data_IF_653041757714
#
_entry.id   IF_653041757714
#
_cell.length_a   1.000
_cell.length_b   1.000
_cell.length_c   1.000
_cell.angle_alpha   90.00
_cell.angle_beta   90.00
_cell.angle_gamma   90.00
#
_symmetry.space_group_name_H-M   'P 1'
#
loop_
_entity.id
_entity.type
_entity.pdbx_description
1 polymer ?
#
# COMPACT_ATOMS: atom_id res chain seq x y z
N UNK A 1 20.05 -14.83 20.03
CA UNK A 1 18.93 -13.19 19.83
C UNK A 1 19.63 -13.30 18.62
N UNK A 2 18.15 -13.13 17.63
CA UNK A 2 18.20 -12.25 15.87
C UNK A 2 17.97 -10.89 16.57
N UNK A 3 19.16 -10.45 15.28
CA UNK A 3 19.19 -8.99 15.43
C UNK A 3 17.54 -8.42 15.23
N UNK A 4 16.66 -8.77 14.48
CA UNK A 4 15.44 -8.06 14.21
C UNK A 4 14.77 -7.71 15.77
N UNK A 5 15.01 -8.74 16.79
CA UNK A 5 13.79 -8.70 17.78
C UNK A 5 15.00 -7.67 18.79
N UNK A 6 15.90 -7.74 18.62
CA UNK A 6 17.03 -6.83 19.54
C UNK A 6 16.38 -5.43 19.84
N UNK A 7 15.92 -4.96 21.01
CA UNK A 7 15.55 -3.81 21.32
C UNK A 7 16.66 -2.49 21.37
N UNK A 8 15.83 -1.33 20.34
CA UNK A 8 16.56 -0.21 20.57
C UNK A 8 16.05 0.89 20.98
N UNK A 9 16.38 1.10 21.87
CA UNK A 9 15.22 2.36 22.87
C UNK A 9 14.10 1.40 22.94
N UNK A 10 12.79 2.54 22.79
CA UNK A 10 11.36 1.93 22.63
C UNK A 10 11.02 0.48 22.05
N UNK A 11 11.67 0.20 20.96
CA UNK A 11 11.24 -0.74 19.67
C UNK A 11 12.30 -1.23 19.59
N UNK A 12 11.74 -2.43 19.41
CA UNK A 12 13.11 -3.76 18.24
C UNK A 12 12.96 -3.08 17.33
N UNK A 13 14.31 -3.45 16.40
CA UNK A 13 14.75 -2.89 15.27
C UNK A 13 13.82 -3.72 14.54
N UNK A 14 13.10 -4.23 13.79
CA UNK A 14 12.37 -5.03 13.12
C UNK A 14 11.02 -4.23 13.41
N UNK A 15 10.75 -3.53 14.54
CA UNK A 15 9.45 -2.50 15.13
C UNK A 15 9.65 -1.36 14.61
N UNK A 16 10.94 -1.00 14.49
CA UNK A 16 11.77 0.60 13.94
C UNK A 16 11.37 0.81 12.25
N UNK A 17 11.80 -0.36 11.47
CA UNK A 17 12.03 -0.90 9.82
C UNK A 17 10.50 -0.84 9.90
N UNK A 18 9.23 -1.72 10.45
CA UNK A 18 7.61 -1.27 10.04
C UNK A 18 7.21 0.28 10.31
N UNK A 19 7.72 0.89 11.52
CA UNK A 19 7.09 2.25 11.40
C UNK A 19 7.81 3.66 10.08
N UNK A 20 9.11 2.84 9.91
CA UNK A 20 9.74 3.94 8.71
C UNK A 20 8.68 3.52 7.56
N UNK A 21 8.50 2.33 6.97
CA UNK A 21 7.88 1.72 6.01
C UNK A 21 6.48 2.51 5.84
N UNK A 22 5.86 1.72 7.04
CA UNK A 22 3.95 2.77 7.17
C UNK A 22 4.47 3.82 7.18
N UNK A 23 5.19 4.67 7.75
CA UNK A 23 4.72 6.26 7.25
C UNK A 23 5.80 6.42 5.88
N UNK A 24 6.67 5.95 4.91
CA UNK A 24 6.61 6.05 3.47
C UNK A 24 5.83 5.55 2.78
N UNK A 25 5.26 4.26 3.20
CA UNK A 25 4.37 3.63 1.95
C UNK A 25 2.83 3.75 2.26
N UNK A 26 2.40 3.93 3.66
CA UNK A 26 1.53 4.16 4.10
C UNK A 26 0.85 5.35 4.61
N UNK A 27 2.09 6.48 4.34
CA UNK A 27 1.28 8.06 4.43
C UNK A 27 1.60 8.89 3.41
N UNK A 28 2.76 8.38 2.68
CA UNK A 28 2.95 8.95 1.15
C UNK A 28 2.30 8.46 0.17
N UNK A 29 2.64 7.12 -0.04
CA UNK A 29 1.52 6.38 -1.26
C UNK A 29 0.48 6.43 -0.78
N UNK A 30 0.24 5.72 -0.12
CA UNK A 30 -1.48 5.05 0.43
C UNK A 30 -2.37 6.63 0.18
N UNK A 31 -2.20 6.89 1.68
CA UNK A 31 -3.07 8.14 2.18
C UNK A 31 -2.78 9.53 1.50
N UNK A 32 -1.44 10.23 1.36
CA UNK A 32 -1.41 11.52 0.75
C UNK A 32 -1.80 11.02 -1.20
N UNK A 33 -0.68 9.91 -1.85
CA UNK A 33 -1.26 9.67 -3.55
C UNK A 33 -2.64 9.03 -3.70
N UNK A 34 -2.82 8.27 -3.08
CA UNK A 34 -4.95 8.15 -3.06
C UNK A 34 -5.72 9.00 -2.79
N UNK A 35 -5.39 9.13 -1.54
CA UNK A 35 -6.47 11.13 -1.31
C UNK A 35 -6.50 12.04 -2.70
N UNK A 36 -5.33 12.18 -3.10
CA UNK A 36 -4.77 13.04 -4.15
C UNK A 36 -5.68 12.63 -5.19
N UNK A 37 -5.28 10.97 -5.57
CA UNK A 37 -6.59 10.55 -6.67
C UNK A 37 -7.82 10.58 -6.77
N UNK A 38 -8.39 10.69 -5.30
CA UNK A 38 -9.85 10.87 -5.15
C UNK A 38 -10.23 11.91 -5.17
N UNK A 39 -9.63 13.24 -4.36
CA UNK A 39 -10.41 14.54 -4.45
C UNK A 39 -9.90 15.06 -5.49
N UNK A 40 -8.57 15.17 -6.44
CA UNK A 40 -7.95 15.97 -7.45
C UNK A 40 -7.17 15.18 -8.76
N UNK A 41 -8.30 14.60 -9.24
CA UNK A 41 -7.86 13.47 -10.61
C UNK A 41 -7.28 13.96 -11.57
N UNK A 42 -7.44 15.38 -12.14
CA UNK A 42 -6.26 15.71 -13.08
C UNK A 42 -4.87 15.96 -12.73
N UNK A 43 -4.91 16.86 -11.01
CA UNK A 43 -3.39 16.49 -10.33
C UNK A 43 -2.99 15.69 -10.38
N UNK A 44 -3.46 14.50 -10.15
CA UNK A 44 -2.70 12.93 -9.51
C UNK A 44 -2.36 12.37 -11.44
N UNK A 45 -2.98 12.64 -12.01
CA UNK A 45 -2.52 12.65 -13.79
C UNK A 45 -1.54 13.38 -14.34
N UNK A 46 -1.22 14.58 -13.67
CA UNK A 46 -0.09 15.57 -13.82
C UNK A 46 0.99 15.18 -13.47
N UNK A 47 1.07 14.37 -12.11
CA UNK A 47 1.82 14.28 -11.54
C UNK A 47 2.30 12.72 -12.11
N UNK A 48 1.70 11.65 -12.98
CA UNK A 48 2.06 10.55 -13.08
C UNK A 48 1.46 9.74 -12.23
N UNK A 49 1.03 9.89 -11.26
CA UNK A 49 -0.25 8.89 -10.10
C UNK A 49 -0.94 7.89 -10.55
N UNK A 50 -1.72 8.47 -12.00
CA UNK A 50 -2.72 7.58 -12.22
C UNK A 50 -2.40 7.71 -13.92
N UNK A 51 -3.00 6.43 -14.88
CA UNK A 51 -2.96 6.80 -16.13
C UNK A 51 -4.14 7.31 -16.78
N UNK A 52 -5.02 6.72 -16.57
CA UNK A 52 -6.49 7.03 -17.30
C UNK A 52 -7.02 9.01 -17.19
N UNK A 53 -7.40 9.27 -18.08
CA UNK A 53 -8.00 10.20 -18.68
C UNK A 53 -9.58 9.85 -18.20
N UNK A 54 -10.05 10.48 -17.30
CA UNK A 54 -11.89 11.01 -17.87
C UNK A 54 -12.27 11.66 -19.12
N UNK A 55 -11.68 12.39 -19.59
CA UNK A 55 -11.46 13.17 -21.05
C UNK A 55 -11.66 12.12 -21.84
N UNK A 56 -10.96 10.70 -22.01
CA UNK A 56 -10.52 10.56 -23.07
C UNK A 56 -11.52 9.95 -24.22
N UNK A 57 -11.05 9.99 -25.45
CA UNK A 57 -12.18 9.62 -26.79
C UNK A 57 -12.35 8.11 -26.14
N UNK A 58 -11.67 7.69 -26.02
CA UNK A 58 -11.70 5.66 -25.80
C UNK A 58 -12.54 5.36 -24.42
N UNK A 59 -13.49 4.54 -24.46
CA UNK A 59 -14.15 4.31 -23.48
C UNK A 59 -13.90 3.16 -22.82
N UNK A 60 -12.78 2.57 -22.90
CA UNK A 60 -11.75 1.62 -22.46
C UNK A 60 -11.28 2.75 -21.37
N UNK A 61 -10.10 3.18 -21.54
CA UNK A 61 -9.38 4.36 -20.90
C UNK A 61 -10.52 4.94 -19.83
N UNK A 62 -11.89 5.77 -20.28
CA UNK A 62 -12.74 6.64 -19.35
C UNK A 62 -13.27 5.17 -17.67
N UNK A 63 -13.62 3.95 -18.74
CA UNK A 63 -13.59 2.87 -18.12
C UNK A 63 -12.72 2.71 -16.78
N UNK A 64 -11.77 2.48 -17.38
CA UNK A 64 -10.89 2.34 -16.02
C UNK A 64 -9.79 3.25 -15.40
N UNK A 65 -10.10 4.26 -15.73
CA UNK A 65 -10.12 5.61 -15.07
C UNK A 65 -11.23 6.00 -14.17
N UNK A 66 -12.11 5.40 -14.04
CA UNK A 66 -13.99 5.53 -13.20
C UNK A 66 -13.49 4.39 -12.21
N UNK A 67 -13.04 3.33 -12.57
CA UNK A 67 -13.04 2.30 -11.72
C UNK A 67 -11.20 2.62 -10.80
N UNK A 68 -10.45 3.04 -11.70
CA UNK A 68 -9.34 3.30 -10.64
C UNK A 68 -9.47 4.84 -9.95
N UNK A 69 -10.60 5.56 -10.17
CA UNK A 69 -10.89 6.90 -9.14
C UNK A 69 -11.97 5.65 -8.21
N UNK A 70 -12.81 4.75 -7.56
CA UNK A 70 -13.55 4.54 -7.05
C UNK A 70 -12.56 3.19 -6.23
N UNK A 71 -11.25 2.74 -6.50
CA UNK A 71 -10.00 2.07 -5.88
C UNK A 71 -9.08 3.07 -4.76
N UNK A 72 -8.88 4.07 -5.79
CA UNK A 72 -8.10 5.05 -4.81
C UNK A 72 -9.65 5.87 -3.45
N UNK A 73 -10.32 6.31 -3.78
CA UNK A 73 -11.26 6.53 -2.77
C UNK A 73 -11.18 5.36 -1.54
N UNK A 74 -11.24 3.41 -1.79
CA UNK A 74 -11.63 2.66 -1.14
C UNK A 74 -9.65 2.93 -0.80
N UNK A 75 -8.75 2.69 -0.95
CA UNK A 75 -7.49 3.13 -0.31
C UNK A 75 -7.17 3.90 0.67
N UNK A 76 -8.01 5.55 0.41
CA UNK A 76 -7.68 6.38 1.53
C UNK A 76 -9.06 6.33 2.34
N UNK A 77 -10.01 5.82 2.49
CA UNK A 77 -10.56 5.33 3.38
C UNK A 77 -10.29 4.06 4.27
N UNK A 78 -10.10 2.97 3.68
CA UNK A 78 -10.04 1.44 3.77
C UNK A 78 -8.57 1.37 4.82
N UNK A 79 -7.52 1.55 3.66
CA UNK A 79 -6.13 1.29 4.02
C UNK A 79 -5.73 2.70 4.82
N UNK A 80 -6.01 3.46 4.46
CA UNK A 80 -6.04 4.59 5.54
C UNK A 80 -6.18 4.73 7.28
N UNK A 81 -7.03 4.18 7.62
CA UNK A 81 -7.79 3.49 8.65
C UNK A 81 -6.69 2.63 9.47
N UNK A 82 -6.49 1.64 8.29
CA UNK A 82 -5.32 0.80 8.93
C UNK A 82 -4.30 1.28 9.30
N UNK A 83 -4.01 2.27 8.25
CA UNK A 83 -2.43 3.19 8.69
C UNK A 83 -2.46 3.53 9.86
N UNK A 84 -3.48 4.07 10.27
CA UNK A 84 -3.29 5.38 11.59
C UNK A 84 -3.44 3.99 12.72
N UNK A 85 -4.32 3.63 12.24
CA UNK A 85 -4.80 2.15 13.55
C UNK A 85 -3.44 1.19 13.64
N UNK A 86 -2.65 0.90 12.76
CA UNK A 86 -1.22 0.28 12.82
C UNK A 86 -0.33 1.44 13.37
N UNK A 87 0.00 2.42 13.38
CA UNK A 87 0.87 3.59 13.85
C UNK A 87 0.30 3.82 15.84
N UNK A 88 -0.82 4.06 15.94
CA UNK A 88 -1.04 4.29 17.51
C UNK A 88 -0.58 2.64 17.98
N UNK A 89 -1.68 1.79 17.31
CA UNK A 89 -1.43 0.61 17.94
C UNK A 89 -0.01 -0.11 18.20
N UNK A 90 1.09 0.18 17.38
CA UNK A 90 2.67 -0.07 17.37
C UNK A 90 2.97 0.72 18.82
N UNK A 91 2.46 2.01 18.42
CA UNK A 91 3.21 3.49 19.54
C UNK A 91 2.48 3.24 21.00
N UNK A 92 1.29 2.08 21.31
CA UNK A 92 0.80 1.62 22.45
C UNK A 92 0.79 0.51 22.78
N UNK A 93 1.84 -0.23 22.01
CA UNK A 93 1.98 -1.69 22.02
C UNK A 93 0.68 -2.67 21.85
N UNK A 94 -0.12 -1.86 21.21
CA UNK A 94 -1.44 -3.15 21.63
C UNK A 94 -2.00 -4.01 20.04
N UNK A 95 -2.14 -5.41 20.83
CA UNK A 95 -2.30 -6.49 19.96
C UNK A 95 -3.67 -5.68 18.36
N UNK A 96 -4.43 -4.87 18.38
CA UNK A 96 -5.13 -4.39 17.44
C UNK A 96 -4.13 -3.54 16.17
N UNK A 97 -2.72 -3.05 16.91
CA UNK A 97 -1.68 -2.49 15.95
C UNK A 97 -1.30 -3.39 15.08
N UNK A 98 -0.68 -4.56 15.99
CA UNK A 98 -0.58 -5.98 14.71
C UNK A 98 -1.20 -6.28 13.95
N UNK A 99 -2.77 -6.82 14.31
CA UNK A 99 -3.79 -7.18 13.47
C UNK A 99 -3.79 -5.87 12.37
N UNK A 100 -4.12 -4.54 12.63
CA UNK A 100 -4.07 -4.05 11.85
C UNK A 100 -2.82 -3.78 10.86
N UNK A 101 -1.70 -3.99 11.15
CA UNK A 101 -0.85 -3.68 10.80
C UNK A 101 -0.38 -4.93 9.26
N UNK A 102 -0.65 -6.70 10.02
CA UNK A 102 -0.65 -7.67 8.95
C UNK A 102 -1.57 -7.04 7.97
N UNK A 103 -2.75 -7.28 8.23
CA UNK A 103 -3.78 -6.83 7.49
C UNK A 103 -3.57 -5.66 6.43
N UNK A 104 -3.08 -4.63 6.65
CA UNK A 104 -2.58 -3.92 5.69
C UNK A 104 -1.48 -3.96 4.77
N UNK A 105 -0.19 -4.74 5.66
CA UNK A 105 0.39 -5.49 4.67
C UNK A 105 0.03 -6.61 3.81
N UNK A 106 -1.13 -7.37 3.59
CA UNK A 106 -1.97 -8.20 2.92
C UNK A 106 -2.64 -7.77 1.94
N UNK A 107 -3.04 -6.55 2.55
CA UNK A 107 -3.51 -5.86 1.26
C UNK A 107 -2.86 -4.79 0.25
N UNK A 108 -1.79 -4.36 0.84
CA UNK A 108 -0.22 -4.14 -0.09
C UNK A 108 -0.02 -5.19 -0.94
N UNK A 109 0.58 -6.67 -0.60
CA UNK A 109 0.76 -7.42 -1.72
C UNK A 109 -0.46 -7.51 -2.34
N UNK A 110 -1.76 -7.81 -1.88
CA UNK A 110 -3.08 -8.14 -2.76
C UNK A 110 -2.89 -7.04 -3.90
N UNK A 111 -3.19 -5.68 -3.58
CA UNK A 111 -3.13 -5.08 -4.42
C UNK A 111 -2.47 -4.45 -5.51
N UNK A 112 -1.00 -5.06 -5.34
CA UNK A 112 0.26 -4.97 -6.06
C UNK A 112 -0.16 -6.11 -7.25
N UNK A 113 -0.09 -7.27 -6.58
CA UNK A 113 -0.64 -8.52 -7.73
C UNK A 113 -1.44 -8.64 -8.35
N UNK A 114 -2.78 -7.74 -7.67
CA UNK A 114 -4.19 -7.53 -8.81
C UNK A 114 -3.77 -6.42 -9.81
N UNK A 115 -3.30 -5.46 -9.68
CA UNK A 115 -2.78 -4.43 -10.40
C UNK A 115 -1.85 -4.64 -11.31
N UNK A 116 -0.29 -5.81 -11.16
CA UNK A 116 0.14 -5.83 -12.15
C UNK A 116 -0.64 -7.17 -12.92
N UNK A 117 -1.11 -8.25 -12.38
CA UNK A 117 -1.80 -9.04 -12.87
C UNK A 117 -3.30 -8.64 -14.11
N UNK A 118 -3.40 -7.63 -13.82
CA UNK A 118 -4.97 -6.78 -14.21
C UNK A 118 -4.05 -6.44 -15.71
N UNK A 119 -3.05 -5.54 -15.30
CA UNK A 119 -2.30 -4.87 -16.77
C UNK A 119 -1.76 -6.20 -17.69
N UNK A 120 -1.20 -7.19 -17.12
CA UNK A 120 -0.36 -8.40 -17.76
C UNK A 120 -2.21 -9.19 -18.83
N UNK A 121 -3.25 -9.00 -18.31
CA UNK A 121 -3.88 -9.67 -18.78
C UNK A 121 -4.89 -8.65 -19.45
N UNK A 122 -4.45 -7.39 -19.54
CA UNK A 122 -5.05 -6.28 -20.63
C UNK A 122 -4.68 -6.59 -21.89
N UNK A 123 -2.84 -7.07 -22.05
CA UNK A 123 -2.33 -6.65 -22.89
C UNK A 123 -2.53 -8.08 -23.57
N UNK A 124 -2.32 -9.15 -23.00
CA UNK A 124 -2.83 -10.74 -23.55
C UNK A 124 -4.12 -10.65 -24.08
N UNK A 125 -5.14 -9.80 -23.67
CA UNK A 125 -6.36 -9.27 -24.11
C UNK A 125 -6.50 -8.75 -25.44
N UNK A 126 -5.31 -8.29 -25.51
CA UNK A 126 -5.53 -7.18 -27.17
C UNK A 126 -5.74 -5.89 -26.28
N UNK A 127 -6.38 -5.72 -25.64
CA UNK A 127 -6.84 -4.14 -25.10
C UNK A 127 -6.13 -2.94 -24.94
N UNK A 128 -4.67 -3.39 -24.72
CA UNK A 128 -3.51 -2.58 -24.42
C UNK A 128 -2.46 -2.91 -25.23
N UNK A 129 -2.20 -2.12 -26.39
CA UNK A 129 -0.99 -2.48 -27.57
C UNK A 129 0.05 -2.14 -26.59
N UNK A 130 0.57 -1.21 -25.98
CA UNK A 130 1.86 -0.78 -25.60
C UNK A 130 2.07 -0.98 -23.92
N UNK A 131 2.41 -2.42 -23.87
CA UNK A 131 2.89 -3.04 -22.47
C UNK A 131 4.03 -1.74 -21.87
N UNK A 132 4.68 -1.34 -22.46
CA UNK A 132 6.15 -0.22 -21.67
C UNK A 132 5.02 0.74 -20.41
N UNK A 133 4.35 1.11 -20.85
CA UNK A 133 3.63 2.16 -19.57
C UNK A 133 2.67 1.16 -18.64
N UNK A 134 2.18 0.28 -19.10
CA UNK A 134 1.64 -0.89 -17.77
C UNK A 134 2.94 -1.45 -17.27
N UNK A 135 3.92 -1.76 -17.57
CA UNK A 135 4.75 -2.29 -16.71
C UNK A 135 5.74 -1.41 -15.92
N UNK A 136 5.86 0.48 -16.20
CA UNK A 136 6.51 1.18 -15.32
C UNK A 136 5.58 1.14 -13.75
N UNK A 137 3.62 1.30 -13.98
CA UNK A 137 3.17 1.05 -12.65
C UNK A 137 3.31 -0.02 -12.50
N UNK A 138 3.21 -1.16 -12.48
CA UNK A 138 3.44 -2.63 -11.82
C UNK A 138 4.50 -2.93 -11.34
N UNK A 139 5.77 -1.80 -11.85
CA UNK A 139 7.19 -2.05 -11.12
C UNK A 139 6.85 -1.08 -10.04
N UNK A 140 6.37 -0.10 -10.13
CA UNK A 140 6.03 1.06 -9.25
C UNK A 140 5.35 0.81 -7.54
N UNK A 141 4.57 -0.17 -8.07
CA UNK A 141 3.36 -1.06 -7.78
C UNK A 141 4.67 -2.31 -6.29
N UNK A 142 5.23 -2.96 -7.59
CA UNK A 142 5.98 -4.03 -6.56
C UNK A 142 7.34 -3.15 -5.43
N UNK A 143 7.81 -2.60 -6.06
CA UNK A 143 8.38 -1.14 -5.22
C UNK A 143 7.81 -0.50 -4.06
N UNK A 144 6.83 0.09 -3.78
CA UNK A 144 6.46 0.67 -3.06
C UNK A 144 5.19 0.18 -2.62
N UNK A 145 4.74 -0.59 -2.94
CA UNK A 145 3.95 -1.59 -1.78
C UNK A 145 4.16 -3.10 -1.58
N UNK A 146 4.44 -3.65 -2.91
CA UNK A 146 4.52 -5.23 -2.41
C UNK A 146 5.83 -5.81 -1.54
N UNK A 147 6.57 -5.31 -1.97
CA UNK A 147 7.77 -6.01 -0.86
C UNK A 147 7.76 -5.02 0.04
N UNK A 148 7.55 -3.77 0.52
CA UNK A 148 6.75 -3.00 1.63
C UNK A 148 6.31 -3.86 2.71
N UNK A 149 5.44 -4.74 2.07
CA UNK A 149 4.48 -5.22 2.38
C UNK A 149 4.43 -6.67 3.00
N UNK A 150 5.35 -7.17 2.48
CA UNK A 150 6.00 -8.51 2.67
C UNK A 150 7.09 -7.93 4.06
N UNK A 151 7.56 -7.00 3.54
CA UNK A 151 8.51 -6.97 5.21
C UNK A 151 7.95 -6.64 6.23
N UNK A 152 6.95 -5.91 6.28
CA UNK A 152 5.88 -5.35 7.30
C UNK A 152 5.50 -6.56 8.08
N UNK A 153 4.81 -7.38 6.67
CA UNK A 153 4.15 -8.73 7.25
C UNK A 153 5.24 -9.53 8.44
N UNK A 154 6.43 -10.11 7.89
CA UNK A 154 7.52 -10.71 8.33
C UNK A 154 7.94 -10.13 9.81
N UNK A 155 8.52 -8.67 9.88
CA UNK A 155 8.73 -8.01 10.82
C UNK A 155 7.51 -8.21 11.96
N UNK A 156 6.64 -7.61 11.40
CA UNK A 156 4.98 -8.00 12.50
C UNK A 156 5.09 -9.35 13.03
N UNK A 157 4.97 -10.31 12.35
CA UNK A 157 4.83 -12.11 12.86
C UNK A 157 6.14 -11.89 14.20
N UNK A 158 7.42 -11.92 13.03
CA UNK A 158 8.88 -12.39 13.97
C UNK A 158 8.66 -11.74 15.13
N UNK A 159 8.08 -10.14 15.44
CA UNK A 159 8.06 -9.40 16.82
C UNK A 159 6.95 -9.50 17.37
N UNK A 160 6.03 -10.04 17.09
CA UNK A 160 4.67 -10.47 18.01
C UNK A 160 4.76 -10.54 19.19
N UNK A 161 5.80 -11.24 19.97
CA UNK A 161 5.27 -10.71 21.33
C UNK A 161 5.40 -9.26 22.01
N UNK A 162 5.97 -8.20 20.64
CA UNK A 162 6.05 -6.92 21.98
C UNK A 162 4.90 -6.44 21.98
N UNK A 163 3.95 -7.00 21.06
CA UNK A 163 2.24 -6.49 21.44
C UNK A 163 2.11 -7.20 22.70
N UNK A 164 2.37 -7.98 23.27
CA UNK A 164 1.74 -9.19 24.73
C UNK A 164 2.64 -8.55 26.04
N UNK A 165 3.48 -7.61 25.78
CA UNK A 165 4.06 -7.40 27.20
C UNK A 165 2.97 -6.71 28.13
N UNK A 166 1.94 -5.96 28.11
CA UNK A 166 1.04 -5.46 28.60
C UNK A 166 -0.43 -6.39 28.93
N UNK A 167 -0.41 -8.14 29.18
CA UNK A 167 -0.97 -8.48 29.73
C UNK A 167 -0.61 -9.09 30.67
N UNK A 168 0.05 -8.94 31.65
CA UNK A 168 0.51 -9.11 33.68
C UNK A 168 0.73 -8.09 33.97
#
# INVERSE_FOLDING_TARGET
MNVLTKRLGRFPLGIWIVLVIVLISGVVFTLFAQALSFFAWDTALALGLQEDSRYSADLVERTLGAMSWGEAGADALVQGALVILTLIGIWRRRTFGLVAGVTLAIIWIYVTLSVTLQRIGLYNWGVVTDLARAQYVGTLMILLAGIPGVIVLILLIVNRQFFREDTV
#
